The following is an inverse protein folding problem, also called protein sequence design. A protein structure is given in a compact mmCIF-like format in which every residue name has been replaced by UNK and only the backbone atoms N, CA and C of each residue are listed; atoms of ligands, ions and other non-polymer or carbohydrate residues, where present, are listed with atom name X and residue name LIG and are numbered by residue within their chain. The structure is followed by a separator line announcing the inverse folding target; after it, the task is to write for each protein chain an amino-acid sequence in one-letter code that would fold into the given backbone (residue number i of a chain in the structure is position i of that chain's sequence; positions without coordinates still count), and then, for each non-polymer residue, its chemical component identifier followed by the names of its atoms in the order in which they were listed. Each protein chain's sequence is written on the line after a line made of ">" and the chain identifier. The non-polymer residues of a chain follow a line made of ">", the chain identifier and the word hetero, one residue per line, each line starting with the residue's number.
data_IF_789654933454
#
_entry.id   IF_789654933454
#
_cell.length_a   1.000
_cell.length_b   1.000
_cell.length_c   1.000
_cell.angle_alpha   90.00
_cell.angle_beta   90.00
_cell.angle_gamma   90.00
#
_symmetry.space_group_name_H-M   'P 1'
#
loop_
_entity.id
_entity.type
_entity.pdbx_description
1 polymer ?
#
# COMPACT_ATOMS: atom_id res chain seq x y z
N UNK A 1 -6.88 3.18 20.69
CA UNK A 1 -7.67 2.91 19.75
C UNK A 1 -6.90 1.76 18.36
N UNK A 2 -7.89 1.23 17.95
CA UNK A 2 -7.70 -0.31 17.52
C UNK A 2 -7.59 0.16 15.58
N UNK A 3 -6.76 0.09 15.26
CA UNK A 3 -6.72 -0.33 13.32
C UNK A 3 -6.89 -1.43 12.99
N UNK A 4 -7.89 -2.01 12.57
CA UNK A 4 -7.68 -3.12 11.56
C UNK A 4 -7.60 -2.92 9.97
N UNK A 5 -6.44 -4.17 9.51
CA UNK A 5 -6.44 -3.58 8.21
C UNK A 5 -6.36 -5.01 7.44
N UNK A 6 -6.82 -4.63 5.99
CA UNK A 6 -7.19 -5.74 5.55
C UNK A 6 -6.30 -6.11 4.48
N UNK A 7 -6.71 -6.81 2.91
CA UNK A 7 -5.47 -6.47 1.94
C UNK A 7 -5.25 -5.12 1.69
N UNK A 8 -6.02 -4.16 0.91
CA UNK A 8 -6.36 -3.21 0.67
C UNK A 8 -6.70 -1.92 1.36
N UNK A 9 -7.63 -2.23 2.41
CA UNK A 9 -7.23 -1.09 3.32
C UNK A 9 -7.74 -1.29 4.88
N UNK A 10 -7.10 -0.30 5.66
CA UNK A 10 -7.17 0.09 7.12
C UNK A 10 -8.39 0.48 7.59
N UNK A 11 -9.06 0.82 8.29
CA UNK A 11 -9.77 1.36 9.16
C UNK A 11 -9.25 1.13 10.87
N UNK A 12 -9.93 2.62 11.31
CA UNK A 12 -9.91 3.06 12.28
C UNK A 12 -11.53 3.86 12.90
N UNK A 13 -11.46 3.51 13.92
CA UNK A 13 -12.27 4.41 14.84
C UNK A 13 -12.68 5.76 14.45
N UNK A 14 -13.75 6.44 14.66
CA UNK A 14 -14.69 7.25 13.63
C UNK A 14 -14.73 8.28 14.51
N UNK A 15 -14.00 9.10 15.14
CA UNK A 15 -13.71 10.59 15.60
C UNK A 15 -13.41 11.76 14.91
N UNK A 16 -14.19 12.58 15.42
CA UNK A 16 -14.14 13.86 14.77
C UNK A 16 -12.99 14.71 14.36
N UNK A 17 -12.23 14.45 15.71
CA UNK A 17 -10.56 15.36 15.91
C UNK A 17 -9.97 14.20 14.96
N UNK A 18 -10.42 12.93 15.17
CA UNK A 18 -9.57 11.92 13.96
C UNK A 18 -9.40 12.31 12.46
N UNK A 19 -10.79 12.09 12.09
CA UNK A 19 -11.07 13.31 10.36
C UNK A 19 -10.22 14.31 10.38
N UNK A 20 -10.78 15.48 11.36
CA UNK A 20 -9.15 17.12 10.94
C UNK A 20 -8.37 16.79 11.02
N UNK A 21 -7.65 15.61 11.96
CA UNK A 21 -6.36 15.36 12.01
C UNK A 21 -6.21 15.11 10.30
N UNK A 22 -6.89 13.68 10.20
CA UNK A 22 -6.44 12.78 9.13
C UNK A 22 -6.13 14.02 7.63
N UNK A 23 -6.93 14.81 7.50
CA UNK A 23 -7.00 16.17 6.68
C UNK A 23 -5.70 16.97 6.69
N UNK A 24 -4.73 17.13 7.70
CA UNK A 24 -3.52 17.26 7.58
C UNK A 24 -2.54 16.91 6.78
N UNK A 25 -2.47 15.97 6.98
CA UNK A 25 -1.17 14.90 5.77
C UNK A 25 -1.78 13.60 5.26
N UNK A 26 -2.95 13.18 5.25
CA UNK A 26 -3.26 12.15 4.26
C UNK A 26 -4.05 13.33 3.30
N UNK A 27 -3.33 13.37 2.31
CA UNK A 27 -3.84 13.96 1.17
C UNK A 27 -2.75 14.20 0.25
N UNK A 28 -3.18 13.98 -0.73
CA UNK A 28 -2.29 14.58 -2.66
C UNK A 28 -2.81 15.90 -2.67
N UNK A 29 -2.28 16.78 -3.25
CA UNK A 29 -2.26 18.38 -3.77
C UNK A 29 -1.90 17.83 -5.22
N UNK A 30 -2.42 17.79 -6.33
CA UNK A 30 -1.69 17.98 -7.46
C UNK A 30 -1.31 19.41 -8.03
N UNK A 31 -0.23 19.66 -9.01
CA UNK A 31 0.22 20.27 -9.33
C UNK A 31 -0.75 20.94 -10.28
N UNK A 32 -1.18 22.27 -10.55
CA UNK A 32 -1.94 23.39 -11.27
C UNK A 32 -3.61 23.15 -10.80
N UNK A 33 -3.61 22.96 -9.60
CA UNK A 33 -5.21 22.19 -8.46
C UNK A 33 -5.94 23.67 -8.69
N UNK A 34 -5.24 25.25 -8.96
CA UNK A 34 -5.51 26.41 -8.60
C UNK A 34 -6.39 26.66 -10.48
N UNK A 35 -5.93 25.95 -11.50
CA UNK A 35 -6.76 25.75 -12.32
C UNK A 35 -7.72 25.39 -12.84
N UNK A 36 -8.11 24.21 -11.81
CA UNK A 36 -9.75 24.20 -12.15
C UNK A 36 -10.88 24.82 -12.10
N UNK A 37 -11.77 25.05 -12.52
CA UNK A 37 -12.64 25.82 -12.18
C UNK A 37 -13.67 25.20 -11.28
N UNK A 38 -13.67 23.79 -11.08
CA UNK A 38 -13.97 23.31 -9.67
C UNK A 38 -13.11 24.14 -8.42
N UNK A 39 -12.20 24.13 -8.33
CA UNK A 39 -10.85 24.80 -7.29
C UNK A 39 -11.78 27.12 -7.38
N UNK A 40 -11.68 27.29 -8.47
CA UNK A 40 -12.37 28.10 -8.91
C UNK A 40 -13.29 28.88 -8.24
N UNK A 41 -14.50 27.98 -8.28
CA UNK A 41 -15.82 27.74 -7.82
C UNK A 41 -15.96 28.08 -6.34
N UNK A 42 -14.94 27.13 -5.95
CA UNK A 42 -14.75 27.17 -4.16
C UNK A 42 -15.62 25.21 -3.85
N UNK A 43 -16.06 24.64 -4.96
CA UNK A 43 -16.72 23.06 -4.78
C UNK A 43 -15.44 22.24 -4.33
N UNK A 44 -13.90 23.10 -4.70
CA UNK A 44 -13.49 21.97 -4.14
C UNK A 44 -12.15 21.92 -3.74
N UNK A 45 -11.49 22.23 -2.54
CA UNK A 45 -10.35 22.35 -1.90
C UNK A 45 -9.24 22.56 -2.38
N UNK A 46 -8.50 21.91 -3.77
CA UNK A 46 -7.55 21.53 -4.36
C UNK A 46 -7.03 20.17 -3.69
N UNK A 47 -7.62 19.45 -2.82
CA UNK A 47 -7.06 18.19 -2.47
C UNK A 47 -7.51 17.18 -2.72
N UNK A 48 -7.19 16.49 -2.84
CA UNK A 48 -7.44 14.65 -3.09
C UNK A 48 -7.02 13.98 -1.79
N UNK A 49 -8.04 13.47 -0.70
CA UNK A 49 -8.35 12.65 0.36
C UNK A 49 -7.38 11.73 0.27
N UNK A 50 -6.66 11.01 0.94
CA UNK A 50 -6.18 9.37 0.77
C UNK A 50 -6.87 8.84 1.85
N UNK A 51 -8.09 8.99 2.62
CA UNK A 51 -8.87 8.33 2.87
C UNK A 51 -10.33 8.55 3.11
N UNK A 52 -11.67 7.62 3.33
CA UNK A 52 -12.70 7.96 3.59
C UNK A 52 -13.76 7.53 4.44
N UNK A 53 -14.47 8.69 4.73
CA UNK A 53 -15.38 7.61 6.30
C UNK A 53 -16.60 7.60 5.59
N UNK A 54 -16.18 6.62 6.48
CA UNK A 54 -17.64 5.33 6.20
C UNK A 54 -18.25 5.25 7.52
N UNK A 55 -19.58 4.45 7.34
CA UNK A 55 -20.64 4.21 8.70
C UNK A 55 -19.64 3.42 9.80
N UNK A 56 -18.57 2.40 9.23
CA UNK A 56 -17.84 1.76 10.16
C UNK A 56 -16.93 2.59 10.70
N UNK A 57 -16.01 3.49 10.12
CA UNK A 57 -14.46 3.92 10.66
C UNK A 57 -14.27 4.93 9.48
N UNK A 58 -13.20 5.56 9.55
CA UNK A 58 -12.08 6.15 8.72
C UNK A 58 -11.29 5.10 8.03
N UNK A 59 -11.18 4.95 6.89
CA UNK A 59 -10.67 4.28 5.79
C UNK A 59 -9.68 4.72 5.29
N UNK A 60 -7.94 4.09 5.06
CA UNK A 60 -7.52 4.64 4.00
C UNK A 60 -5.87 3.32 3.64
N UNK A 61 -5.77 3.18 2.49
CA UNK A 61 -4.74 2.30 2.21
C UNK A 61 -3.95 1.60 3.13
N UNK A 62 -4.06 0.13 3.13
CA UNK A 62 -3.26 -0.55 4.05
C UNK A 62 -1.87 0.28 3.65
N UNK A 63 -1.24 0.30 2.26
CA UNK A 63 0.15 0.94 2.36
C UNK A 63 0.32 2.01 3.04
N UNK A 64 -0.44 2.87 3.40
CA UNK A 64 -0.16 4.24 5.03
C UNK A 64 0.39 3.36 5.90
N UNK A 65 -0.17 2.37 6.44
CA UNK A 65 -0.76 2.20 8.17
C UNK A 65 0.45 2.42 8.44
N UNK A 66 1.73 2.26 8.48
CA UNK A 66 3.25 2.26 8.91
C UNK A 66 3.15 3.77 9.30
N UNK A 67 2.95 4.69 8.07
CA UNK A 67 3.32 6.23 8.40
C UNK A 67 1.94 6.71 8.80
N UNK A 68 0.66 6.05 8.83
CA UNK A 68 -0.24 6.78 9.58
C UNK A 68 -0.41 6.66 11.34
N UNK A 69 0.11 5.13 11.64
CA UNK A 69 0.08 4.71 12.81
C UNK A 69 1.44 5.31 13.55
N UNK A 70 2.11 5.74 13.14
CA UNK A 70 3.61 6.58 13.27
C UNK A 70 2.86 8.13 13.82
N UNK A 71 2.36 8.52 12.93
CA UNK A 71 1.53 10.42 13.34
C UNK A 71 0.79 10.11 14.68
N UNK A 72 0.12 9.14 14.28
CA UNK A 72 -0.68 8.56 15.58
C UNK A 72 -0.49 8.16 16.68
N UNK A 73 0.29 7.34 16.96
CA UNK A 73 1.89 7.45 18.29
C UNK A 73 2.18 8.70 18.70
N UNK A 74 2.71 9.38 17.59
CA UNK A 74 3.32 10.42 18.24
C UNK A 74 2.25 11.36 18.56
N UNK A 75 0.98 11.49 18.50
CA UNK A 75 0.11 12.39 18.72
C UNK A 75 -0.60 11.94 20.27
N UNK A 76 0.02 10.91 20.83
CA UNK A 76 -0.32 10.16 22.05
C UNK A 76 -1.61 8.67 22.03
N UNK A 77 -1.84 8.55 20.52
CA UNK A 77 -2.55 7.29 20.78
C UNK A 77 -1.81 6.16 21.06
N UNK A 78 -2.33 5.27 22.30
CA UNK A 78 -1.63 3.98 21.91
C UNK A 78 -2.72 2.94 21.34
N UNK A 79 -2.10 2.38 20.27
CA UNK A 79 -2.66 1.92 18.73
C UNK A 79 -2.65 0.27 19.32
N UNK A 80 -3.60 -0.45 18.76
CA UNK A 80 -3.71 -1.56 18.90
C UNK A 80 -4.09 -2.41 17.20
N UNK A 81 -3.05 -2.82 16.31
CA UNK A 81 -3.16 -2.77 14.86
C UNK A 81 -3.71 -4.56 14.68
N UNK A 82 -4.86 -4.69 14.22
CA UNK A 82 -5.17 -6.07 14.33
C UNK A 82 -5.41 -6.33 12.53
N UNK A 83 -4.21 -7.11 12.52
CA UNK A 83 -4.49 -8.39 10.83
C UNK A 83 -5.85 -8.91 10.69
N UNK A 84 -6.64 -8.25 9.90
CA UNK A 84 -7.83 -9.04 9.66
C UNK A 84 -7.86 -9.70 7.99
N UNK A 85 -6.60 -9.96 7.46
CA UNK A 85 -6.41 -10.38 6.27
C UNK A 85 -6.90 -11.87 6.26
N UNK A 86 -7.24 -12.83 5.14
CA UNK A 86 -7.15 -13.87 4.92
C UNK A 86 -5.45 -14.23 4.12
N UNK A 87 -4.90 -15.15 4.96
CA UNK A 87 -3.53 -15.62 4.79
C UNK A 87 -3.85 -17.00 4.04
N UNK A 88 -4.91 -17.37 4.21
CA UNK A 88 -4.96 -18.72 3.46
C UNK A 88 -5.06 -18.52 1.81
N UNK A 89 -4.10 -18.90 1.01
CA UNK A 89 -4.49 -19.17 -0.58
C UNK A 89 -3.98 -20.44 -0.87
N UNK A 90 -4.70 -20.81 -1.92
CA UNK A 90 -4.83 -21.84 -2.91
C UNK A 90 -3.22 -21.91 -3.34
N UNK A 91 -2.17 -22.75 -2.93
CA UNK A 91 -0.58 -22.47 -3.58
C UNK A 91 -0.22 -23.70 -4.39
N UNK A 92 0.16 -23.15 -5.65
CA UNK A 92 0.54 -24.19 -6.44
C UNK A 92 1.98 -24.87 -6.24
N UNK A 93 2.50 -25.28 -6.09
CA UNK A 93 4.68 -25.75 -6.37
C UNK A 93 4.45 -25.77 -7.41
N UNK A 94 5.27 -24.43 -8.10
CA UNK A 94 5.94 -23.96 -9.39
C UNK A 94 7.36 -24.87 -9.37
N UNK A 95 7.60 -25.05 -10.25
CA UNK A 95 9.06 -25.43 -10.86
C UNK A 95 9.87 -24.51 -11.30
N UNK A 96 11.13 -23.72 -10.48
CA UNK A 96 11.64 -22.83 -11.11
C UNK A 96 12.35 -23.52 -12.80
N UNK A 97 12.42 -22.70 -13.60
CA UNK A 97 12.98 -23.15 -14.91
C UNK A 97 13.82 -21.70 -15.70
N UNK A 98 13.97 -20.17 -14.38
CA UNK A 98 14.78 -19.19 -14.89
C UNK A 98 16.00 -19.78 -14.32
N UNK A 99 16.75 -18.19 -14.89
CA UNK A 99 18.37 -18.38 -14.63
C UNK A 99 18.62 -18.08 -13.24
N UNK A 100 19.59 -18.50 -12.65
CA UNK A 100 19.59 -18.25 -11.07
C UNK A 100 20.03 -16.72 -10.64
N UNK A 101 19.42 -16.22 -9.63
CA UNK A 101 19.60 -15.19 -8.97
C UNK A 101 20.50 -14.51 -8.74
N UNK A 102 21.05 -13.39 -8.72
CA UNK A 102 22.32 -12.42 -8.55
C UNK A 102 21.90 -12.58 -6.80
N UNK A 103 23.16 -12.20 -6.32
CA UNK A 103 23.01 -12.07 -4.77
C UNK A 103 22.45 -10.75 -4.00
N UNK A 104 22.15 -9.66 -5.36
CA UNK A 104 21.20 -8.91 -4.79
C UNK A 104 19.91 -9.09 -4.98
N UNK A 105 19.44 -9.73 -6.09
CA UNK A 105 17.95 -10.00 -6.51
C UNK A 105 17.78 -10.99 -5.45
N UNK A 106 18.41 -12.15 -4.73
CA UNK A 106 17.94 -13.28 -3.52
C UNK A 106 17.76 -12.03 -2.19
N UNK A 107 18.93 -11.43 -1.72
CA UNK A 107 18.11 -10.51 -0.79
C UNK A 107 16.88 -9.63 -1.08
N UNK A 108 17.02 -9.21 -2.05
CA UNK A 108 15.15 -8.80 -2.02
C UNK A 108 14.44 -9.42 -2.33
N UNK A 109 14.78 -10.87 -3.14
CA UNK A 109 13.24 -11.83 -2.80
C UNK A 109 13.39 -12.14 -1.66
N UNK A 110 14.27 -12.87 -0.76
CA UNK A 110 14.01 -12.95 0.75
C UNK A 110 12.93 -12.13 1.03
N UNK A 111 13.37 -10.74 1.48
CA UNK A 111 12.75 -9.41 1.93
C UNK A 111 11.74 -9.57 1.32
N UNK A 112 11.43 -9.52 0.58
CA UNK A 112 9.66 -9.93 -0.07
C UNK A 112 8.77 -11.05 -0.25
N UNK A 113 9.50 -12.31 0.34
CA UNK A 113 8.99 -12.99 0.59
C UNK A 113 8.00 -13.24 2.50
N UNK A 114 9.29 -12.29 3.10
CA UNK A 114 8.69 -12.19 4.51
C UNK A 114 8.08 -10.80 4.66
N UNK A 115 7.81 -9.86 3.32
CA UNK A 115 7.28 -8.80 4.31
C UNK A 115 5.78 -8.75 2.94
N UNK A 116 4.68 -9.16 3.71
CA UNK A 116 3.55 -8.92 2.74
C UNK A 116 3.27 -7.66 1.54
N UNK A 117 3.63 -7.03 1.46
CA UNK A 117 3.89 -6.02 0.65
C UNK A 117 5.29 -5.02 0.63
N UNK A 118 5.42 -4.23 -0.69
CA UNK A 118 6.53 -3.53 -0.66
C UNK A 118 7.00 -2.54 -2.22
N UNK A 119 7.79 -1.90 -2.31
CA UNK A 119 8.13 -0.90 -3.18
C UNK A 119 9.61 -1.36 -3.49
N UNK A 120 10.03 -1.83 -4.41
CA UNK A 120 11.10 -2.66 -5.12
C UNK A 120 11.94 -1.01 -5.83
N UNK A 121 12.60 -0.80 -5.55
CA UNK A 121 13.15 0.22 -6.16
C UNK A 121 15.17 -0.12 -6.82
N UNK A 122 14.34 -0.64 -7.74
CA UNK A 122 15.74 -1.59 -8.64
C UNK A 122 15.48 -0.73 -9.80
N UNK A 123 17.38 -0.43 -10.40
CA UNK A 123 17.38 0.21 -11.61
C UNK A 123 17.32 -0.73 -12.70
N UNK A 124 17.10 -0.06 -13.86
CA UNK A 124 16.65 -0.60 -14.97
C UNK A 124 17.86 -1.84 -15.50
N UNK A 125 17.97 -2.55 -16.42
CA UNK A 125 18.38 -4.01 -16.53
C UNK A 125 19.01 -5.13 -15.46
N UNK A 126 18.60 -4.53 -13.92
CA UNK A 126 19.09 -5.27 -12.68
C UNK A 126 18.19 -6.14 -13.03
N UNK A 127 17.09 -6.70 -14.27
CA UNK A 127 16.47 -7.60 -13.97
C UNK A 127 14.98 -7.85 -13.43
N UNK A 128 14.70 -7.32 -13.03
CA UNK A 128 13.22 -6.63 -12.27
C UNK A 128 12.07 -8.05 -12.45
N UNK A 129 12.31 -8.45 -13.80
CA UNK A 129 11.34 -9.22 -14.15
C UNK A 129 11.57 -11.00 -13.67
N UNK A 130 13.27 -11.26 -13.79
CA UNK A 130 13.50 -12.51 -13.24
C UNK A 130 12.62 -12.77 -11.75
N UNK A 131 13.82 -11.71 -10.93
CA UNK A 131 13.24 -11.42 -9.64
C UNK A 131 11.37 -11.47 -9.20
N UNK A 132 10.67 -10.81 -10.18
CA UNK A 132 9.31 -10.75 -9.99
C UNK A 132 8.74 -12.48 -10.37
N UNK A 133 9.46 -13.07 -11.53
CA UNK A 133 8.81 -14.69 -11.82
C UNK A 133 9.24 -15.53 -10.48
N UNK A 134 10.35 -14.85 -9.44
CA UNK A 134 10.90 -15.92 -8.60
C UNK A 134 10.02 -15.65 -7.74
N UNK A 135 9.75 -14.61 -7.16
CA UNK A 135 8.49 -14.18 -6.16
C UNK A 135 7.36 -15.48 -6.34
N UNK A 136 6.97 -14.94 -7.70
CA UNK A 136 5.45 -15.39 -8.08
C UNK A 136 6.06 -17.53 -7.97
N UNK A 137 6.91 -17.52 -8.35
CA UNK A 137 7.18 -19.30 -8.03
C UNK A 137 7.56 -19.20 -6.64
N UNK A 138 8.21 -18.97 -5.82
CA UNK A 138 8.10 -18.99 -4.10
C UNK A 138 7.00 -18.51 -3.38
N UNK A 139 5.97 -17.50 -4.18
CA UNK A 139 4.89 -17.96 -3.23
C UNK A 139 3.39 -19.12 -4.03
N UNK A 140 3.57 -19.07 -5.13
CA UNK A 140 3.16 -20.16 -5.57
C UNK A 140 1.11 -19.43 -5.79
N UNK A 141 0.97 -18.63 -5.31
CA UNK A 141 -0.31 -17.90 -5.83
C UNK A 141 -0.84 -17.25 -7.27
N UNK A 142 -1.73 -17.79 -7.86
CA UNK A 142 -2.70 -17.12 -9.11
C UNK A 142 -2.36 -15.36 -8.34
N UNK A 143 -1.27 -15.05 -9.52
CA UNK A 143 -0.99 -13.59 -9.43
C UNK A 143 -1.53 -12.67 -10.86
N UNK A 144 -1.18 -11.34 -10.75
CA UNK A 144 -1.65 -11.02 -12.07
C UNK A 144 -0.37 -9.57 -11.65
N UNK A 145 0.21 -9.46 -13.21
CA UNK A 145 1.34 -8.52 -13.44
C UNK A 145 0.80 -7.84 -14.23
N UNK A 146 1.00 -6.17 -13.84
CA UNK A 146 0.54 -5.37 -14.57
C UNK A 146 1.62 -4.31 -15.31
N UNK A 147 2.04 -4.35 -16.42
CA UNK A 147 2.80 -3.63 -17.30
C UNK A 147 2.17 -2.62 -18.50
N UNK A 148 3.19 -1.66 -18.62
CA UNK A 148 2.91 -0.46 -19.11
C UNK A 148 2.33 -0.30 -20.39
N UNK A 149 2.95 -1.45 -21.07
CA UNK A 149 3.16 -1.67 -22.66
C UNK A 149 2.59 -3.13 -22.94
N UNK A 150 2.15 -3.63 -23.77
CA UNK A 150 1.60 -4.70 -24.62
C UNK A 150 3.08 -5.36 -25.04
N UNK A 151 3.78 -4.77 -25.57
CA UNK A 151 5.31 -4.97 -26.01
C UNK A 151 6.04 -5.41 -25.12
#
# INVERSE_FOLDING_TARGET
>A
MKIYFGASDAITDKEANLITYFKTFLYWQPEGYYFSEAYKKGHWDGKYYLFKVTKDGVRFPTGLLSFVAGKLRAKGYDLEIIDVRKKEFETKDLVWVGKELRDYQLDALNKAVESSRGIWANATGSGKMLLAASLVQSIGVKTIVTVLTKE
#
